data_IF_619072655398
#
_entry.id   IF_619072655398
#
_cell.length_a   1.000
_cell.length_b   1.000
_cell.length_c   1.000
_cell.angle_alpha   90.00
_cell.angle_beta   90.00
_cell.angle_gamma   90.00
#
_symmetry.space_group_name_H-M   'P 1'
#
loop_
_entity.id
_entity.type
_entity.pdbx_description
1 polymer ?
#
# COMPACT_ATOMS: atom_id res chain seq x y z
N UNK A 1 -5.98 19.85 2.78
CA UNK A 1 -5.96 18.88 3.77
C UNK A 1 -5.23 17.82 3.14
N UNK A 2 -3.80 16.91 3.87
CA UNK A 2 -3.47 15.80 3.47
C UNK A 2 -4.55 14.66 4.00
N UNK A 3 -4.33 13.57 3.29
CA UNK A 3 -5.52 11.88 3.42
C UNK A 3 -4.24 11.26 3.96
N UNK A 4 -4.57 10.28 5.19
CA UNK A 4 -3.33 9.67 5.48
C UNK A 4 -4.70 8.04 5.15
N UNK A 5 -3.41 7.21 4.90
CA UNK A 5 -4.11 5.84 4.17
C UNK A 5 -3.21 4.72 5.12
N UNK A 6 -3.63 3.68 5.34
CA UNK A 6 -3.33 2.34 5.88
C UNK A 6 -4.10 1.17 4.94
N UNK A 7 -3.46 0.91 3.93
CA UNK A 7 -3.32 -0.13 3.40
C UNK A 7 -3.29 -1.77 3.87
N UNK A 8 -4.20 -2.67 3.98
CA UNK A 8 -3.85 -4.51 4.65
C UNK A 8 -3.73 -5.19 3.78
N UNK A 9 -2.71 -5.66 3.07
CA UNK A 9 -3.26 -6.73 1.83
C UNK A 9 -2.31 -8.02 2.35
N UNK A 10 -3.78 -9.11 2.30
CA UNK A 10 -3.14 -10.75 2.95
C UNK A 10 -2.60 -11.58 2.28
N UNK A 11 -1.23 -11.71 1.48
CA UNK A 11 -1.54 -12.60 0.74
C UNK A 11 -1.84 -13.91 0.56
N UNK A 12 -1.98 -14.64 -1.04
CA UNK A 12 -2.23 -15.71 -0.32
C UNK A 12 -1.06 -16.97 -0.70
N UNK A 13 -1.63 -17.91 -0.51
CA UNK A 13 -0.10 -19.09 0.04
C UNK A 13 0.20 -19.22 -0.70
N UNK A 14 1.85 -18.96 -0.26
CA UNK A 14 3.18 -19.38 -1.55
C UNK A 14 3.16 -18.25 -2.49
N UNK A 15 2.40 -17.06 -2.44
CA UNK A 15 2.45 -15.82 -3.12
C UNK A 15 2.86 -14.21 -2.35
N UNK A 16 3.75 -15.09 -0.89
CA UNK A 16 4.26 -14.07 -0.48
C UNK A 16 5.76 -12.35 -1.10
N UNK A 17 6.45 -13.92 -1.91
CA UNK A 17 7.79 -13.30 -2.60
C UNK A 17 7.28 -12.53 -3.13
N UNK A 18 6.35 -12.76 -4.27
CA UNK A 18 5.79 -12.54 -5.61
C UNK A 18 5.08 -10.98 -4.98
N UNK A 19 3.84 -11.41 -3.95
CA UNK A 19 3.57 -9.86 -3.74
C UNK A 19 4.23 -8.89 -2.92
N UNK A 20 5.72 -9.26 -2.31
CA UNK A 20 6.54 -8.23 -2.00
C UNK A 20 6.91 -7.64 -3.02
N UNK A 21 7.53 -8.49 -3.65
CA UNK A 21 8.44 -8.10 -5.42
C UNK A 21 7.71 -6.75 -6.47
N UNK A 22 6.19 -7.06 -6.51
CA UNK A 22 5.70 -5.94 -6.66
C UNK A 22 5.12 -4.79 -5.90
N UNK A 23 4.80 -5.11 -4.52
CA UNK A 23 4.62 -4.26 -4.07
C UNK A 23 6.33 -2.79 -3.88
N UNK A 24 7.42 -3.91 -3.65
CA UNK A 24 8.76 -2.63 -3.77
C UNK A 24 8.55 -1.92 -5.16
N UNK A 25 8.13 -2.20 -5.98
CA UNK A 25 8.25 -1.95 -7.63
C UNK A 25 7.47 -0.90 -7.45
N UNK A 26 6.10 -1.04 -6.87
CA UNK A 26 5.55 0.01 -6.72
C UNK A 26 5.84 1.16 -5.79
N UNK A 27 6.04 1.21 -4.69
CA UNK A 27 7.03 1.86 -3.49
C UNK A 27 8.35 2.87 -4.51
N UNK A 28 9.01 2.41 -5.30
CA UNK A 28 9.79 3.20 -6.12
C UNK A 28 9.01 3.51 -7.17
N UNK A 29 8.29 2.95 -8.11
CA UNK A 29 7.42 4.42 -8.66
C UNK A 29 7.23 5.32 -8.17
N UNK A 30 6.11 5.48 -7.18
CA UNK A 30 5.74 6.36 -5.92
C UNK A 30 6.70 7.37 -5.87
N UNK A 31 7.90 6.34 -5.53
CA UNK A 31 8.63 7.43 -5.03
C UNK A 31 9.61 8.49 -6.36
N UNK A 32 9.66 8.07 -7.42
CA UNK A 32 10.23 8.74 -8.88
C UNK A 32 9.21 10.08 -9.19
N UNK A 33 7.64 9.76 -8.85
CA UNK A 33 6.94 10.14 -10.02
C UNK A 33 5.48 10.72 -9.12
N UNK A 34 5.55 10.61 -8.09
CA UNK A 34 4.48 11.12 -7.28
C UNK A 34 4.88 12.32 -6.42
N UNK A 35 5.12 13.13 -6.45
CA UNK A 35 5.83 14.55 -5.71
C UNK A 35 4.47 14.50 -4.31
N UNK A 36 3.67 14.57 -4.83
CA UNK A 36 2.59 15.11 -3.55
C UNK A 36 2.29 14.13 -2.55
N UNK A 37 2.82 12.88 -2.56
CA UNK A 37 2.99 11.86 -1.59
C UNK A 37 4.35 11.95 -0.76
N UNK A 38 3.80 12.64 0.59
CA UNK A 38 5.20 12.76 1.25
C UNK A 38 5.37 11.10 2.14
N UNK A 39 4.16 10.37 2.28
CA UNK A 39 4.67 9.18 3.14
C UNK A 39 4.46 7.95 2.00
N UNK A 40 4.99 6.94 2.06
CA UNK A 40 4.60 5.98 1.24
C UNK A 40 5.61 4.62 1.58
N UNK A 41 5.03 3.58 2.70
CA UNK A 41 6.08 3.05 3.28
C UNK A 41 5.79 1.68 3.74
N UNK A 42 6.10 0.36 3.04
CA UNK A 42 5.61 -0.66 3.06
C UNK A 42 6.15 -1.54 4.38
N UNK A 43 5.12 -2.61 5.30
CA UNK A 43 5.41 -3.22 5.91
C UNK A 43 4.81 -4.53 6.05
N UNK A 44 6.00 -5.42 6.41
CA UNK A 44 5.60 -6.81 6.81
C UNK A 44 5.54 -7.13 8.37
N UNK A 45 4.41 -7.99 8.16
CA UNK A 45 3.89 -8.37 9.86
C UNK A 45 4.50 -9.57 10.22
N UNK A 46 5.48 -9.61 11.14
CA UNK A 46 6.39 -10.92 11.61
C UNK A 46 6.36 -11.36 12.60
N UNK A 47 4.57 -11.84 13.49
CA UNK A 47 4.48 -12.17 14.29
C UNK A 47 2.69 -12.75 13.83
N UNK A 48 2.59 -12.32 13.07
CA UNK A 48 1.16 -13.18 12.07
C UNK A 48 0.59 -14.96 12.50
N UNK A 49 -0.24 -15.26 13.71
CA UNK A 49 -0.81 -16.63 14.20
C UNK A 49 -1.50 -17.16 12.56
N UNK A 50 -2.20 -16.39 11.62
CA UNK A 50 -2.24 -17.02 10.83
C UNK A 50 -1.63 -16.96 9.47
N UNK A 51 -0.27 -16.88 8.73
CA UNK A 51 0.39 -15.99 8.16
C UNK A 51 -0.05 -14.29 7.84
N UNK A 52 1.51 -13.47 7.79
CA UNK A 52 1.93 -12.66 7.43
C UNK A 52 0.87 -11.81 6.40
N UNK A 53 0.83 -10.35 7.45
CA UNK A 53 -0.17 -9.54 5.92
C UNK A 53 1.33 -8.33 5.58
N UNK A 54 1.16 -7.90 4.57
CA UNK A 54 1.69 -6.18 4.16
C UNK A 54 0.58 -5.39 4.74
N UNK A 55 1.39 -4.57 5.03
CA UNK A 55 1.32 -3.27 5.43
C UNK A 55 1.43 -1.89 5.10
N UNK A 56 0.83 -1.09 4.18
CA UNK A 56 0.80 0.11 3.48
C UNK A 56 1.06 1.35 4.20
N UNK A 57 1.38 2.29 4.55
CA UNK A 57 1.12 3.23 5.32
C UNK A 57 1.10 4.47 3.95
N UNK A 58 0.48 5.36 4.01
CA UNK A 58 0.48 6.59 2.42
C UNK A 58 -0.16 7.65 3.18
N UNK A 59 1.05 8.82 3.22
CA UNK A 59 0.03 10.04 3.16
C UNK A 59 0.31 10.92 1.41
N UNK A 60 -0.74 11.67 1.42
CA UNK A 60 -0.80 11.99 0.24
C UNK A 60 -0.85 13.85 0.83
N UNK A 61 -1.07 14.54 0.02
CA UNK A 61 -0.77 16.02 0.71
C UNK A 61 -2.13 17.09 0.23
N UNK A 62 -2.81 16.27 -0.79
CA UNK A 62 -4.14 16.37 -1.06
C UNK A 62 -4.78 15.66 -1.57
N UNK A 63 -6.13 15.46 -1.44
CA UNK A 63 -7.42 14.64 -2.74
C UNK A 63 -7.46 14.33 -3.70
N UNK A 64 -6.82 15.50 -4.49
CA UNK A 64 -6.55 14.87 -6.06
C UNK A 64 -4.73 14.19 -6.02
N UNK A 65 -3.81 14.19 -5.54
CA UNK A 65 -3.06 13.49 -4.96
C UNK A 65 -3.37 11.80 -4.96
N UNK A 66 -4.78 11.57 -3.82
CA UNK A 66 -5.19 10.52 -3.50
C UNK A 66 -5.33 10.00 -4.45
N UNK A 67 -7.03 11.10 -5.31
CA UNK A 67 -7.26 10.10 -6.62
C UNK A 67 -6.50 9.65 -7.61
N UNK A 68 -5.28 10.76 -7.72
CA UNK A 68 -4.15 10.44 -8.75
C UNK A 68 -3.64 8.93 -9.04
N UNK A 69 -3.18 8.79 -7.59
CA UNK A 69 -2.44 7.70 -7.56
C UNK A 69 -2.94 6.13 -7.80
N UNK A 70 -4.51 6.29 -7.49
CA UNK A 70 -5.12 4.67 -7.87
C UNK A 70 -5.42 4.41 -9.85
N UNK A 71 -5.34 6.15 -10.07
CA UNK A 71 -5.18 6.17 -11.44
C UNK A 71 -3.79 5.95 -12.67
N UNK A 72 -2.92 5.43 -11.77
CA UNK A 72 -1.38 5.48 -12.53
C UNK A 72 -1.53 4.20 -13.07
N UNK A 73 -0.96 4.35 -14.29
CA UNK A 73 -0.56 2.99 -15.28
C UNK A 73 0.00 1.76 -14.15
N UNK A 74 1.04 2.09 -13.43
CA UNK A 74 1.51 1.37 -13.16
C UNK A 74 0.95 0.57 -11.71
N UNK A 75 -0.04 1.80 -10.70
CA UNK A 75 -1.22 0.89 -10.05
C UNK A 75 -2.07 0.13 -10.36
N UNK A 76 -2.66 0.25 -11.74
CA UNK A 76 -3.60 0.19 -12.11
C UNK A 76 -2.62 -1.64 -12.92
N UNK A 77 -1.50 -1.57 -13.58
CA UNK A 77 -0.85 -2.75 -13.65
C UNK A 77 -0.62 -3.97 -12.26
N UNK A 78 -0.26 -3.27 -11.58
CA UNK A 78 -0.50 -3.94 -10.22
C UNK A 78 -1.51 -4.28 -9.95
N UNK A 79 -2.86 -3.99 -9.75
CA UNK A 79 -4.35 -4.69 -9.62
C UNK A 79 -4.32 -5.63 -10.49
N UNK A 80 -4.42 -5.64 -11.56
CA UNK A 80 -3.83 -6.13 -12.99
C UNK A 80 -3.07 -7.97 -12.24
N UNK A 81 -1.96 -7.43 -12.37
CA UNK A 81 -1.38 -8.74 -12.08
C UNK A 81 -1.67 -9.20 -10.60
N UNK A 82 -1.66 -7.99 -9.44
CA UNK A 82 -2.39 -8.95 -8.09
C UNK A 82 -3.89 -10.09 -8.20
N UNK A 83 -4.50 -9.66 -8.87
CA UNK A 83 -6.16 -10.35 -9.73
C UNK A 83 -5.88 -11.50 -10.71
N UNK A 84 -4.91 -11.53 -11.79
CA UNK A 84 -4.50 -12.10 -13.04
C UNK A 84 -3.73 -13.65 -11.67
N UNK A 85 -2.46 -12.91 -11.18
CA UNK A 85 -1.75 -14.21 -10.67
C UNK A 85 -2.49 -14.28 -8.91
N UNK A 86 -3.60 -14.43 -8.69
CA UNK A 86 -4.49 -14.58 -7.39
C UNK A 86 -3.61 -14.31 -6.30
N UNK A 87 -2.76 -13.38 -6.02
CA UNK A 87 -2.31 -12.87 -5.35
C UNK A 87 -2.47 -12.53 -3.47
N UNK A 88 -3.59 -12.30 -3.47
CA UNK A 88 -4.22 -11.89 -2.17
C UNK A 88 -5.52 -13.24 -2.02
N UNK A 89 -5.56 -13.52 -0.69
CA UNK A 89 -6.34 -14.47 -0.36
C UNK A 89 -7.46 -13.79 0.27
N UNK A 90 -7.82 -12.26 0.16
CA UNK A 90 -8.81 -11.56 0.41
C UNK A 90 -8.65 -9.91 -0.10
N UNK A 91 -10.28 -9.49 -0.49
CA UNK A 91 -9.78 -7.84 -1.00
C UNK A 91 -8.96 -7.28 -0.12
N UNK A 92 -7.88 -6.41 -0.58
CA UNK A 92 -7.68 -5.29 -0.03
C UNK A 92 -8.17 -4.28 0.65
N UNK A 93 -7.58 -4.16 2.23
CA UNK A 93 -8.35 -3.49 3.31
C UNK A 93 -8.07 -1.62 3.20
N UNK A 94 -8.68 -1.15 3.06
CA UNK A 94 -8.28 0.35 2.50
C UNK A 94 -8.87 1.21 3.75
N UNK A 95 -8.17 2.01 4.44
CA UNK A 95 -8.84 2.90 5.66
C UNK A 95 -8.30 4.46 5.08
N UNK A 96 -8.93 4.99 5.29
CA UNK A 96 -8.80 6.58 5.47
C UNK A 96 -8.64 6.92 7.03
N UNK A 97 -7.69 7.23 7.54
CA UNK A 97 -7.51 7.69 9.09
C UNK A 97 -6.78 8.74 8.87
N UNK A 98 -7.23 9.75 10.55
CA UNK A 98 -6.89 10.80 11.27
C UNK A 98 -6.32 10.04 12.26
N UNK A 99 -5.10 10.86 12.98
CA UNK A 99 -4.51 10.68 14.31
C UNK A 99 -5.25 11.77 14.96
N UNK A 100 -5.55 11.06 16.15
CA UNK A 100 -6.35 11.71 17.32
C UNK A 100 -5.37 11.62 18.85
N UNK A 101 -4.27 11.55 18.67
CA UNK A 101 -3.25 11.48 19.82
C UNK A 101 -2.25 10.38 19.03
N UNK A 102 -1.22 11.24 20.44
CA UNK A 102 0.43 10.76 19.64
C UNK A 102 1.83 11.36 18.94
N UNK A 103 2.45 10.72 18.71
CA UNK A 103 3.58 11.33 17.66
C UNK A 103 3.93 10.62 16.56
N UNK A 104 4.36 11.48 15.52
CA UNK A 104 4.73 10.86 14.25
C UNK A 104 6.30 9.98 14.32
N UNK A 105 6.89 11.03 14.88
CA UNK A 105 8.44 10.93 14.83
C UNK A 105 9.09 11.42 16.49
N UNK A 106 9.52 11.18 16.53
CA UNK A 106 10.61 12.08 18.31
C UNK A 106 12.07 12.24 17.87
#
# INVERSE_FOLDING_TARGET
MSIQVVAIITPAAGKEARLKELLTGLAEKVSKNEKDVSKYQIFEQFNGENGNVFVVEETYDNRAAFDAHFKTEYFQALGAAVQGEQLVSAPIDIKTIKPIGGFASR
#
